data_IF_305752222470
#
_entry.id   IF_305752222470
#
_cell.length_a   1.000
_cell.length_b   1.000
_cell.length_c   1.000
_cell.angle_alpha   90.00
_cell.angle_beta   90.00
_cell.angle_gamma   90.00
#
_symmetry.space_group_name_H-M   'P 1'
#
loop_
_entity.id
_entity.type
_entity.pdbx_description
1 polymer ?
#
# COMPACT_ATOMS: atom_id res chain seq x y z
N UNK A 1 -13.82 5.67 -28.68
CA UNK A 1 -12.46 5.70 -28.27
C UNK A 1 -11.88 4.42 -28.66
N UNK A 2 -10.89 4.30 -30.00
CA UNK A 2 -10.35 3.24 -30.56
C UNK A 2 -8.92 2.72 -29.48
N UNK A 3 -8.93 1.77 -28.90
CA UNK A 3 -7.60 1.02 -28.26
C UNK A 3 -6.86 0.29 -28.91
N UNK A 4 -5.73 1.54 -28.67
CA UNK A 4 -4.60 1.28 -29.44
C UNK A 4 -3.98 -0.40 -29.22
N UNK A 5 -4.04 -1.26 -29.70
CA UNK A 5 -2.68 -2.07 -29.79
C UNK A 5 -1.54 -1.83 -30.30
N UNK A 6 -0.73 -1.30 -30.08
CA UNK A 6 0.72 -1.14 -30.13
C UNK A 6 1.94 -1.87 -30.17
N UNK A 7 2.59 -2.38 -31.15
CA UNK A 7 3.57 -3.71 -30.94
C UNK A 7 4.79 -2.82 -30.08
N UNK A 8 5.61 -3.42 -29.54
CA UNK A 8 7.00 -3.12 -29.05
C UNK A 8 8.02 -3.92 -29.30
N UNK A 9 8.70 -4.27 -30.69
CA UNK A 9 9.10 -5.05 -30.85
C UNK A 9 10.48 -5.50 -29.87
N UNK A 10 10.94 -4.74 -28.75
CA UNK A 10 11.67 -5.32 -28.01
C UNK A 10 11.48 -5.81 -27.04
N UNK A 11 9.60 -6.09 -26.95
CA UNK A 11 8.96 -7.18 -25.90
C UNK A 11 8.46 -8.46 -26.54
N UNK A 12 7.98 -7.76 -27.74
CA UNK A 12 6.92 -8.64 -28.55
C UNK A 12 7.11 -8.94 -29.93
N UNK A 13 6.95 -10.16 -30.49
CA UNK A 13 6.69 -10.42 -32.11
C UNK A 13 5.96 -10.26 -32.13
N UNK A 14 4.36 -10.04 -32.27
CA UNK A 14 3.23 -10.22 -32.26
C UNK A 14 2.30 -9.11 -31.50
N UNK A 15 1.40 -8.88 -31.49
CA UNK A 15 0.59 -8.12 -30.80
C UNK A 15 -0.35 -9.11 -30.66
N UNK A 16 -0.58 -10.00 -30.71
CA UNK A 16 -1.36 -11.41 -30.40
C UNK A 16 -0.64 -12.71 -30.34
N UNK A 17 -1.56 -13.88 -29.22
CA UNK A 17 -0.65 -15.03 -28.97
C UNK A 17 -1.64 -15.75 -30.27
N UNK A 18 -1.18 -16.10 -31.15
CA UNK A 18 -2.09 -17.09 -31.41
C UNK A 18 -1.07 -18.53 -31.56
N UNK A 19 -2.19 -19.14 -31.44
CA UNK A 19 -1.90 -20.90 -30.75
C UNK A 19 -1.90 -21.66 -32.22
N UNK A 20 -0.81 -22.73 -32.42
CA UNK A 20 -0.80 -22.94 -34.15
C UNK A 20 -1.31 -25.02 -33.23
N UNK A 21 -1.64 -25.17 -32.15
CA UNK A 21 -2.13 -26.58 -31.43
C UNK A 21 -2.81 -26.15 -30.37
N UNK A 22 -3.24 -26.91 -29.73
CA UNK A 22 -3.88 -27.36 -28.60
C UNK A 22 -2.54 -27.17 -27.29
N UNK A 23 -2.58 -26.16 -26.48
CA UNK A 23 -1.65 -26.41 -25.31
C UNK A 23 -2.46 -26.17 -24.27
N UNK A 24 -3.63 -26.37 -24.45
CA UNK A 24 -4.79 -25.80 -22.83
C UNK A 24 -4.88 -24.56 -22.75
N UNK A 25 -4.36 -23.45 -23.50
CA UNK A 25 -4.56 -21.93 -23.79
C UNK A 25 -5.29 -21.35 -24.68
N UNK A 26 -5.90 -20.48 -24.53
CA UNK A 26 -6.60 -19.97 -25.75
C UNK A 26 -5.97 -18.62 -26.21
N UNK A 27 -6.04 -18.16 -27.66
CA UNK A 27 -5.67 -16.84 -28.25
C UNK A 27 -5.83 -15.94 -27.50
N UNK A 28 -5.07 -15.05 -27.39
CA UNK A 28 -5.24 -13.41 -26.62
C UNK A 28 -4.06 -12.17 -27.34
N UNK A 29 -4.64 -11.50 -26.54
CA UNK A 29 -4.00 -9.90 -27.38
C UNK A 29 -2.97 -9.92 -26.65
N UNK A 30 -1.37 -8.91 -26.76
CA UNK A 30 -1.16 -8.37 -25.59
C UNK A 30 -1.25 -7.06 -25.66
N UNK A 31 -1.43 -6.86 -24.69
CA UNK A 31 -1.74 -5.24 -24.26
C UNK A 31 -0.30 -4.71 -24.03
N UNK A 32 0.30 -3.83 -24.67
CA UNK A 32 1.87 -3.54 -24.05
C UNK A 32 1.52 -2.20 -23.51
N UNK A 33 1.69 -1.78 -22.30
CA UNK A 33 1.27 -0.45 -21.65
C UNK A 33 2.89 0.37 -21.80
N UNK A 34 2.48 1.69 -21.92
CA UNK A 34 3.89 2.33 -21.94
C UNK A 34 4.34 2.50 -20.60
N UNK A 35 5.52 2.07 -20.29
CA UNK A 35 6.16 2.41 -18.98
C UNK A 35 6.14 3.90 -18.94
N UNK A 36 6.25 4.01 -17.03
CA UNK A 36 6.27 5.75 -16.50
C UNK A 36 7.65 6.30 -16.73
N UNK A 37 7.39 7.59 -17.81
CA UNK A 37 6.32 8.88 -17.10
C UNK A 37 5.11 8.37 -18.45
N UNK A 38 5.75 7.51 -19.05
CA UNK A 38 4.70 7.76 -20.83
C UNK A 38 3.43 7.07 -20.78
N UNK A 39 3.29 6.21 -19.40
CA UNK A 39 1.82 5.56 -19.46
C UNK A 39 0.96 5.73 -19.68
N UNK A 40 -0.49 5.19 -20.17
CA UNK A 40 -1.77 5.92 -20.14
C UNK A 40 -2.34 4.96 -19.46
N UNK A 41 -2.99 4.83 -18.77
CA UNK A 41 -3.99 4.09 -18.13
C UNK A 41 -5.75 4.64 -18.85
N UNK A 42 -6.15 3.38 -18.64
CA UNK A 42 -7.76 3.47 -19.13
C UNK A 42 -8.48 4.57 -18.16
N UNK A 43 -8.86 5.46 -18.16
CA UNK A 43 -9.85 6.58 -17.37
C UNK A 43 -11.19 6.26 -17.74
N UNK A 44 -11.77 5.92 -16.80
CA UNK A 44 -13.27 5.61 -17.13
C UNK A 44 -14.53 6.12 -15.17
N UNK A 45 -15.42 6.23 -15.91
CA UNK A 45 -16.04 6.86 -14.84
C UNK A 45 -17.15 5.69 -14.25
N UNK A 46 -17.81 5.60 -13.44
CA UNK A 46 -18.69 4.57 -12.66
C UNK A 46 -20.27 5.57 -12.19
N UNK A 47 -21.56 5.30 -12.71
CA UNK A 47 -22.33 6.22 -12.25
C UNK A 47 -22.91 5.90 -10.61
N UNK A 48 -22.28 4.89 -10.16
CA UNK A 48 -22.49 4.86 -8.54
C UNK A 48 -20.97 4.42 -8.42
N UNK A 49 -20.09 5.49 -7.44
CA UNK A 49 -18.98 5.34 -6.97
C UNK A 49 -18.44 3.85 -6.07
N UNK A 50 -17.46 3.16 -6.20
CA UNK A 50 -16.92 1.92 -5.53
C UNK A 50 -16.57 2.25 -4.05
N UNK A 51 -16.90 1.62 -2.68
CA UNK A 51 -16.03 2.05 -1.80
C UNK A 51 -15.57 0.99 -2.11
N UNK A 52 -14.49 1.52 -2.27
CA UNK A 52 -13.22 0.25 -2.59
C UNK A 52 -12.33 0.34 -1.02
N UNK A 53 -12.29 1.23 0.02
CA UNK A 53 -11.28 1.85 1.00
C UNK A 53 -12.27 2.23 2.44
N UNK A 54 -12.06 1.26 3.03
CA UNK A 54 -12.93 1.49 4.66
C UNK A 54 -11.58 1.02 6.23
N UNK A 55 -11.73 1.93 6.85
CA UNK A 55 -11.18 1.78 8.20
C UNK A 55 -11.38 0.56 8.97
N UNK A 56 -12.78 -0.27 8.78
CA UNK A 56 -13.02 -1.44 9.21
C UNK A 56 -11.53 -2.89 8.65
N UNK A 57 -10.87 -2.50 7.36
CA UNK A 57 -10.34 -3.39 6.61
C UNK A 57 -8.59 -3.19 7.75
N UNK A 58 -8.70 -1.86 8.63
CA UNK A 58 -7.60 -2.66 9.46
C UNK A 58 -7.89 -3.39 10.41
N UNK A 59 -9.20 -4.08 10.97
CA UNK A 59 -9.34 -4.71 12.20
C UNK A 59 -9.86 -6.29 11.68
N UNK A 60 -9.44 -6.48 9.80
CA UNK A 60 -9.53 -7.67 9.75
C UNK A 60 -8.96 -8.96 9.22
N UNK A 61 -7.40 -8.37 9.81
CA UNK A 61 -6.08 -9.15 10.04
C UNK A 61 -5.84 -9.45 8.68
N UNK A 62 -6.37 -8.51 7.04
CA UNK A 62 -5.46 -9.12 5.89
C UNK A 62 -4.69 -8.47 5.53
N UNK A 63 -3.42 -8.66 5.14
CA UNK A 63 -2.40 -7.73 4.61
C UNK A 63 -1.90 -7.58 3.49
N UNK A 64 -2.69 -7.91 2.31
CA UNK A 64 -2.99 -7.46 1.16
C UNK A 64 -4.28 -7.71 0.27
N UNK A 65 -4.43 -7.11 -1.24
CA UNK A 65 -5.36 -6.83 -1.86
C UNK A 65 -5.77 -8.13 -2.65
N UNK A 66 -7.10 -9.23 -1.89
CA UNK A 66 -7.27 -10.26 -2.30
C UNK A 66 -8.99 -10.22 -2.78
N UNK A 67 -9.90 -10.78 -2.09
CA UNK A 67 -11.05 -10.37 -2.17
C UNK A 67 -12.03 -8.92 -2.18
N UNK A 68 -11.03 -7.80 -1.57
CA UNK A 68 -11.29 -6.53 -1.07
C UNK A 68 -9.69 -5.61 -0.88
N UNK A 69 -10.06 -4.90 -0.84
CA UNK A 69 -8.50 -3.98 -1.09
C UNK A 69 -7.56 -3.96 0.16
N UNK A 70 -8.52 -4.59 1.24
CA UNK A 70 -7.63 -4.84 2.96
C UNK A 70 -7.47 -4.03 3.51
N UNK A 71 -6.99 -2.28 2.65
CA UNK A 71 -6.60 -1.77 3.12
C UNK A 71 -7.50 -0.37 3.53
N UNK A 72 -6.95 0.84 4.49
CA UNK A 72 -7.04 2.36 4.49
C UNK A 72 -6.40 3.28 3.97
N UNK A 73 -7.26 3.86 2.98
CA UNK A 73 -6.88 4.97 2.09
C UNK A 73 -7.14 6.35 2.77
N UNK A 74 -6.33 7.27 3.07
CA UNK A 74 -7.14 8.73 3.28
C UNK A 74 -7.97 9.39 2.30
N UNK A 75 -8.96 10.09 2.28
CA UNK A 75 -9.21 11.35 1.39
C UNK A 75 -8.24 12.05 0.32
N UNK A 76 -8.48 11.85 -1.18
CA UNK A 76 -7.43 12.80 -1.78
C UNK A 76 -7.72 14.09 -1.55
N UNK A 77 -8.65 14.45 -0.75
CA UNK A 77 -8.38 16.40 -0.02
C UNK A 77 -8.41 16.16 1.35
N UNK A 78 -7.70 14.71 2.16
CA UNK A 78 -7.93 15.15 3.52
C UNK A 78 -6.34 15.45 3.63
N UNK A 79 -6.10 16.76 4.35
CA UNK A 79 -4.79 17.50 4.01
C UNK A 79 -4.20 17.14 6.10
N UNK A 80 -4.68 16.08 6.74
CA UNK A 80 -4.29 15.79 7.96
C UNK A 80 -5.02 14.45 8.24
N UNK A 81 -4.65 13.08 7.65
CA UNK A 81 -5.42 12.49 7.47
C UNK A 81 -4.34 11.46 8.75
N UNK A 82 -5.71 10.87 9.66
CA UNK A 82 -5.35 9.85 11.04
C UNK A 82 -5.90 9.17 11.00
N UNK A 83 -5.72 8.04 11.76
CA UNK A 83 -6.46 6.70 12.19
C UNK A 83 -6.61 6.35 13.46
N UNK A 84 -7.16 5.58 14.26
CA UNK A 84 -7.28 4.86 15.85
C UNK A 84 -7.59 4.03 15.93
N UNK A 85 -6.99 3.00 16.60
CA UNK A 85 -7.48 1.80 17.31
C UNK A 85 -7.36 2.09 18.78
N UNK A 86 -8.85 1.88 19.04
CA UNK A 86 -9.15 1.88 20.95
C UNK A 86 -10.07 0.47 21.11
N UNK A 87 -8.82 0.48 22.12
CA UNK A 87 -9.62 -0.88 23.08
C UNK A 87 -10.60 -0.24 24.65
N UNK A 88 -11.52 -1.28 24.85
CA UNK A 88 -12.28 -1.16 25.63
C UNK A 88 -11.00 -1.23 26.91
N UNK A 89 -10.24 -1.94 27.00
CA UNK A 89 -9.33 -2.44 28.30
C UNK A 89 -7.79 -2.05 27.85
N UNK A 90 -7.47 -1.60 28.57
CA UNK A 90 -5.84 -1.35 28.71
C UNK A 90 -4.80 -2.55 27.97
N UNK A 91 -3.94 -2.30 27.02
CA UNK A 91 -3.28 -3.05 26.28
C UNK A 91 -1.57 -3.50 27.25
N UNK A 92 -1.33 -4.21 26.92
CA UNK A 92 0.49 -3.88 27.39
C UNK A 92 1.52 -5.05 26.61
N UNK A 93 1.94 -4.33 25.70
CA UNK A 93 2.63 -4.71 24.33
C UNK A 93 4.23 -4.03 24.25
N UNK A 94 5.32 -5.16 23.47
CA UNK A 94 6.56 -4.86 23.76
C UNK A 94 7.11 -4.18 22.18
N UNK A 95 6.15 -4.47 21.23
CA UNK A 95 6.31 -3.54 19.86
C UNK A 95 4.72 -3.90 19.53
N UNK A 96 4.46 -2.26 18.68
CA UNK A 96 3.58 -1.98 17.57
C UNK A 96 4.49 -2.45 16.28
N UNK A 97 3.78 -2.52 15.08
CA UNK A 97 4.15 -2.84 13.66
C UNK A 97 2.81 -2.38 13.05
N UNK A 98 3.49 -1.13 11.96
CA UNK A 98 2.62 -0.86 10.98
C UNK A 98 3.15 -1.59 10.00
N UNK A 99 2.22 -1.57 8.51
CA UNK A 99 2.08 -2.58 7.80
C UNK A 99 1.93 -1.42 6.55
N UNK A 100 2.46 -0.21 5.96
CA UNK A 100 2.01 0.55 5.10
C UNK A 100 2.24 -0.60 3.30
N UNK A 101 1.50 0.40 2.53
CA UNK A 101 1.68 -0.10 1.00
C UNK A 101 2.37 0.88 0.50
N UNK A 102 3.89 0.52 0.35
CA UNK A 102 4.72 0.93 -0.85
C UNK A 102 4.23 0.53 -2.32
N UNK A 103 3.45 0.30 -2.84
CA UNK A 103 2.89 -0.51 -4.16
C UNK A 103 4.08 -1.53 -4.06
N UNK A 104 4.00 -2.73 -3.61
CA UNK A 104 4.51 -4.09 -4.07
C UNK A 104 4.58 -4.33 -5.12
N UNK A 105 3.69 -3.97 -6.08
CA UNK A 105 3.51 -4.66 -7.67
C UNK A 105 4.99 -3.76 -8.65
N UNK A 106 4.88 -2.52 -7.73
CA UNK A 106 6.19 -1.51 -8.77
C UNK A 106 7.63 -2.02 -8.29
N UNK A 107 7.36 -2.70 -9.73
CA UNK A 107 8.59 -2.99 -9.95
C UNK A 107 9.94 -1.49 -9.85
N UNK A 108 10.70 -1.34 -9.16
CA UNK A 108 12.25 -0.44 -9.29
C UNK A 108 12.82 -1.20 -9.72
N UNK A 109 12.71 -1.38 -11.17
CA UNK A 109 13.90 -1.71 -11.98
C UNK A 109 14.96 -1.34 -11.98
N UNK A 110 16.65 -1.80 -12.21
CA UNK A 110 17.62 -1.35 -11.77
C UNK A 110 18.36 -1.16 -13.32
N UNK A 111 19.75 -1.13 -13.28
CA UNK A 111 20.97 -0.76 -14.36
C UNK A 111 20.55 -0.21 -15.76
N UNK A 112 19.83 -1.34 -16.27
CA UNK A 112 19.71 -1.39 -17.31
C UNK A 112 18.68 -0.55 -18.40
N UNK A 113 17.65 -0.28 -17.57
CA UNK A 113 16.46 0.54 -17.95
C UNK A 113 15.88 2.24 -17.18
N UNK A 114 16.63 1.87 -15.81
CA UNK A 114 16.48 3.35 -14.68
C UNK A 114 15.27 3.56 -14.49
N UNK A 115 14.66 4.31 -13.28
CA UNK A 115 13.51 5.08 -13.01
C UNK A 115 13.32 6.13 -12.70
N UNK A 116 12.22 6.53 -12.90
CA UNK A 116 11.58 7.45 -13.50
C UNK A 116 11.52 8.54 -11.94
N UNK A 117 11.42 7.55 -10.86
CA UNK A 117 11.11 7.88 -9.15
C UNK A 117 12.15 7.18 -8.27
N UNK A 118 12.85 8.00 -7.62
CA UNK A 118 13.39 7.49 -6.56
C UNK A 118 13.41 6.11 -5.56
N UNK A 119 12.30 6.89 -5.07
CA UNK A 119 11.17 6.14 -4.41
C UNK A 119 9.70 6.28 -5.01
N UNK A 120 8.72 5.23 -4.55
CA UNK A 120 7.44 4.81 -5.29
C UNK A 120 6.55 5.86 -4.58
N UNK A 121 5.13 5.94 -5.63
CA UNK A 121 4.90 7.85 -5.16
C UNK A 121 3.87 7.30 -3.77
N UNK A 122 3.50 5.74 -3.45
CA UNK A 122 2.75 5.79 -2.90
C UNK A 122 3.50 5.76 -1.50
N UNK A 123 4.63 5.45 -1.61
CA UNK A 123 5.57 5.36 -0.26
C UNK A 123 5.13 6.63 1.08
N UNK A 124 4.15 6.23 2.29
CA UNK A 124 4.55 6.95 4.13
C UNK A 124 6.16 7.43 4.10
N UNK A 125 6.02 8.53 3.87
CA UNK A 125 7.84 9.23 3.67
C UNK A 125 7.95 10.20 5.55
N UNK A 126 6.18 10.46 5.84
CA UNK A 126 6.66 11.27 7.17
C UNK A 126 5.09 10.86 8.08
N UNK A 127 5.30 9.92 9.12
CA UNK A 127 4.12 10.14 10.15
C UNK A 127 4.97 10.78 11.47
N UNK A 128 3.19 10.00 12.62
CA UNK A 128 3.20 10.07 14.17
C UNK A 128 2.91 9.35 14.20
N UNK A 129 3.23 8.71 15.62
CA UNK A 129 2.61 7.39 16.24
C UNK A 129 2.65 7.42 17.31
N UNK A 130 1.20 7.38 17.78
CA UNK A 130 1.08 8.06 19.57
C UNK A 130 0.30 7.25 20.22
N UNK A 131 0.63 6.85 21.40
CA UNK A 131 -0.50 6.24 22.49
C UNK A 131 -0.92 7.05 23.75
N UNK A 132 -2.15 7.21 23.51
CA UNK A 132 -2.77 7.99 24.11
C UNK A 132 -2.90 9.36 23.85
N UNK A 133 -2.40 9.97 24.60
CA UNK A 133 -1.57 11.01 24.72
C UNK A 133 -0.40 11.48 24.27
N UNK A 134 0.39 10.71 24.62
CA UNK A 134 2.16 10.55 24.64
C UNK A 134 2.28 10.23 22.97
N UNK A 135 3.71 10.97 22.40
CA UNK A 135 4.28 10.74 21.15
C UNK A 135 5.45 9.70 21.04
N UNK A 136 5.04 8.55 20.77
CA UNK A 136 5.83 7.15 20.83
C UNK A 136 7.14 7.66 19.56
N UNK A 137 6.66 7.88 17.98
CA UNK A 137 7.68 8.19 17.64
C UNK A 137 6.83 9.19 16.19
N UNK A 138 7.75 10.14 15.88
CA UNK A 138 7.57 10.72 14.85
C UNK A 138 8.87 10.71 13.70
N UNK A 139 8.14 9.72 12.89
CA UNK A 139 9.52 9.44 11.71
C UNK A 139 9.36 10.66 10.09
N UNK A 140 10.51 10.90 9.88
CA UNK A 140 10.84 12.28 8.52
C UNK A 140 11.29 11.63 7.73
N UNK A 141 11.97 10.14 7.24
CA UNK A 141 12.19 9.50 6.20
C UNK A 141 12.02 7.87 5.82
N UNK A 142 10.82 8.02 6.20
CA UNK A 142 10.43 6.78 6.23
C UNK A 142 10.73 5.95 4.13
N UNK A 143 10.95 4.78 4.41
CA UNK A 143 11.39 4.03 2.95
C UNK A 143 10.85 2.41 3.24
N UNK A 144 10.03 2.43 4.28
CA UNK A 144 9.59 1.05 4.49
C UNK A 144 8.84 0.59 4.31
N UNK A 145 8.17 -0.54 4.25
CA UNK A 145 6.44 -0.76 4.15
C UNK A 145 6.20 -1.32 5.32
N UNK A 146 7.00 -2.33 6.23
CA UNK A 146 7.30 -2.79 7.36
C UNK A 146 7.82 -1.66 8.53
N UNK A 147 7.07 -0.84 9.12
CA UNK A 147 7.79 0.11 10.61
C UNK A 147 7.80 -0.72 12.15
N UNK A 148 8.64 -1.00 12.63
CA UNK A 148 8.79 -1.38 14.18
C UNK A 148 8.89 -0.84 15.01
N UNK A 149 8.28 -0.42 16.09
CA UNK A 149 8.21 0.98 16.87
C UNK A 149 8.39 -0.33 18.60
N UNK A 150 9.43 -0.40 19.21
CA UNK A 150 9.64 -1.03 20.47
C UNK A 150 8.93 -0.25 21.22
N UNK A 151 8.37 -0.67 22.30
CA UNK A 151 7.42 0.24 23.46
C UNK A 151 8.79 0.01 24.76
N UNK A 152 8.48 0.62 25.40
CA UNK A 152 9.10 0.32 26.73
C UNK A 152 8.66 -0.96 27.84
N UNK A 153 9.28 -1.40 28.86
CA UNK A 153 8.38 -2.22 29.37
C UNK A 153 7.54 -1.91 30.31
N UNK A 154 5.98 -2.44 30.52
CA UNK A 154 4.87 -2.00 31.23
C UNK A 154 4.40 -0.71 30.53
N UNK A 155 4.61 -0.56 29.40
CA UNK A 155 3.91 0.63 28.38
C UNK A 155 2.67 -0.20 28.38
N UNK A 156 1.62 0.72 29.44
CA UNK A 156 0.19 0.60 29.01
C UNK A 156 -0.46 1.45 28.19
N UNK A 157 -1.24 1.41 27.27
CA UNK A 157 -2.40 1.90 26.41
C UNK A 157 -3.42 1.38 26.11
N UNK A 158 -4.60 2.34 25.90
CA UNK A 158 -5.99 2.35 25.41
C UNK A 158 -6.14 2.72 24.23
N UNK A 159 -5.48 3.39 23.85
CA UNK A 159 -5.40 4.01 22.25
C UNK A 159 -3.92 3.71 21.74
N UNK A 160 -3.98 3.56 20.04
CA UNK A 160 -3.25 4.05 18.84
C UNK A 160 -3.60 4.87 18.13
N UNK A 161 -2.73 5.92 17.94
CA UNK A 161 -2.84 7.21 17.15
C UNK A 161 -2.33 7.50 15.37
N UNK A 162 -2.47 7.25 14.82
CA UNK A 162 -1.41 7.50 13.34
C UNK A 162 -1.63 8.33 12.95
N UNK A 163 -0.70 9.58 12.62
CA UNK A 163 -0.66 10.57 11.51
C UNK A 163 -0.05 10.40 10.23
N UNK A 164 -0.54 10.87 9.19
CA UNK A 164 -0.24 10.45 7.74
C UNK A 164 0.23 12.24 7.61
N UNK A 165 1.84 12.13 7.51
CA UNK A 165 2.04 13.82 7.18
C UNK A 165 2.41 14.01 5.72
N UNK A 166 2.97 12.48 5.42
CA UNK A 166 4.01 13.21 3.75
C UNK A 166 3.64 11.45 3.59
N UNK A 167 4.16 11.32 2.21
CA UNK A 167 3.87 10.32 0.96
C UNK A 167 5.19 11.03 0.08
N UNK A 168 5.77 10.07 -1.06
CA UNK A 168 6.09 10.46 -1.67
C UNK A 168 5.82 11.02 -2.95
N UNK A 169 4.34 11.14 -3.12
CA UNK A 169 4.22 11.97 -4.21
C UNK A 169 2.37 11.62 -4.75
N UNK A 170 1.93 10.27 -3.94
CA UNK A 170 0.19 9.98 -4.02
C UNK A 170 0.00 9.21 -2.74
N UNK A 171 -1.34 9.12 -2.64
CA UNK A 171 -1.70 8.57 -1.47
C UNK A 171 -1.23 7.40 -0.62
N UNK A 172 -1.03 7.25 0.10
CA UNK A 172 -0.63 5.98 0.86
C UNK A 172 -1.69 5.15 1.44
N UNK A 173 -1.44 3.54 1.05
CA UNK A 173 -2.25 2.96 1.83
C UNK A 173 -1.64 2.19 3.13
N UNK A 174 -2.53 2.45 4.05
CA UNK A 174 -2.11 0.89 5.62
C UNK A 174 -2.82 -0.06 5.13
N UNK A 175 -2.37 -1.43 5.36
CA UNK A 175 -2.60 -2.25 5.61
C UNK A 175 -3.70 -3.08 7.14
N UNK A 176 -2.54 -2.53 8.28
CA UNK A 176 -3.09 -2.95 9.31
C UNK A 176 -1.52 -2.57 10.76
N UNK A 177 -2.14 -2.31 11.67
CA UNK A 177 -1.28 -2.40 12.72
C UNK A 177 -1.24 -3.86 13.75
N UNK A 178 0.12 -4.47 14.17
CA UNK A 178 0.50 -5.24 14.79
C UNK A 178 0.43 -4.66 16.40
N UNK A 179 -0.15 -5.59 17.49
CA UNK A 179 0.51 -5.31 18.50
C UNK A 179 1.04 -6.36 19.31
N UNK A 180 2.12 -6.39 19.25
CA UNK A 180 3.00 -7.64 20.12
C UNK A 180 3.15 -7.87 21.96
N UNK A 181 2.13 -8.61 22.37
CA UNK A 181 2.38 -8.56 23.38
C UNK A 181 3.90 -9.13 23.86
N UNK A 182 4.39 -9.03 25.28
CA UNK A 182 5.66 -10.13 25.90
C UNK A 182 4.65 -11.43 25.75
N UNK A 183 5.30 -12.39 25.08
CA UNK A 183 5.08 -14.25 25.76
C UNK A 183 5.00 -13.85 26.93
N UNK A 184 4.07 -14.75 27.39
CA UNK A 184 3.73 -15.26 28.61
C UNK A 184 5.38 -15.87 29.20
N UNK A 185 6.08 -15.70 30.40
CA UNK A 185 7.17 -16.30 30.99
C UNK A 185 6.41 -17.65 31.50
N UNK A 186 6.87 -18.93 31.15
CA UNK A 186 6.17 -20.20 31.04
C UNK A 186 6.64 -20.42 32.57
#
# INVERSE_FOLDING_TARGET
MIVFNSLNPRVAKRTRQINDDDYGVDEFDFWLPRRAPNQILIAFSLATPLRLWHCDYLLNGKLRPESHTNGWLPAADDRQPWVRWQWPDAQRASQITLLFDNDFDHAMETVQMGHAQAVTPHCTTRYRLWLDDTLLAEVSDNHHSLCHHVLPPDTAFRQVRLELLASAGALPTLYGLHVHHQPAMP
#
